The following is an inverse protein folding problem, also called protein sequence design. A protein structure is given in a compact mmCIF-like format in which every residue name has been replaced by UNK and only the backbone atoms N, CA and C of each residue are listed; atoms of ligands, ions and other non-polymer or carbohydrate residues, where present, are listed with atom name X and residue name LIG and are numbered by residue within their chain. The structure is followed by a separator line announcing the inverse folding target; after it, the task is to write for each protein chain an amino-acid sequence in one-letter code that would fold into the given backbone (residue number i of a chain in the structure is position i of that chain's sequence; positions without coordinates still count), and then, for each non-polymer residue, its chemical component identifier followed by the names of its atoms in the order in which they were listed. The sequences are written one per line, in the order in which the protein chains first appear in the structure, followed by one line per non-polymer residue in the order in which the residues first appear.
data_IF_274191294240
#
_entry.id   IF_274191294240
#
_cell.length_a   1.000
_cell.length_b   1.000
_cell.length_c   1.000
_cell.angle_alpha   90.00
_cell.angle_beta   90.00
_cell.angle_gamma   90.00
#
_symmetry.space_group_name_H-M   'P 1'
#
loop_
_entity.id
_entity.type
_entity.pdbx_description
1 polymer ?
#
# COMPACT_ATOMS: atom_id res chain seq x y z
N UNK A 1 -19.13 5.41 -21.89
CA UNK A 1 -18.23 4.70 -20.91
C UNK A 1 -16.83 5.56 -20.30
N UNK A 2 -16.87 6.05 -19.19
CA UNK A 2 -15.87 6.75 -18.99
C UNK A 2 -14.88 5.85 -18.03
N UNK A 3 -13.46 5.38 -18.31
CA UNK A 3 -12.75 4.61 -18.06
C UNK A 3 -11.92 5.58 -16.49
N UNK A 4 -12.21 4.54 -15.33
CA UNK A 4 -12.00 5.10 -14.10
C UNK A 4 -10.61 5.15 -14.36
N UNK A 5 -9.65 6.15 -13.55
CA UNK A 5 -7.93 6.24 -12.96
C UNK A 5 -7.58 5.19 -12.98
N UNK A 6 -8.46 4.02 -11.74
CA UNK A 6 -7.81 3.06 -11.12
C UNK A 6 -7.73 2.12 -12.20
N UNK A 7 -9.25 1.78 -13.14
CA UNK A 7 -8.66 0.84 -14.22
C UNK A 7 -7.24 0.99 -15.22
N UNK A 8 -7.47 2.15 -15.48
CA UNK A 8 -5.84 2.67 -16.43
C UNK A 8 -5.28 2.36 -15.70
N UNK A 9 -4.48 2.19 -14.21
CA UNK A 9 -3.49 2.03 -13.42
C UNK A 9 -3.18 0.73 -13.19
N UNK A 10 -4.89 0.14 -13.23
CA UNK A 10 -4.81 -1.53 -13.01
C UNK A 10 -3.96 -2.61 -14.42
N UNK A 11 -4.53 -1.07 -15.36
CA UNK A 11 -4.05 -2.27 -16.91
C UNK A 11 -2.01 -1.90 -16.93
N UNK A 12 -1.85 -1.07 -16.79
CA UNK A 12 -0.63 -0.24 -16.66
C UNK A 12 0.09 -1.53 -16.32
N UNK A 13 0.10 -1.74 -14.73
CA UNK A 13 0.26 -2.74 -13.87
C UNK A 13 -0.05 -3.89 -14.34
N UNK A 14 -0.86 -4.56 -14.64
CA UNK A 14 -0.87 -5.90 -15.62
C UNK A 14 -0.12 -5.99 -16.78
N UNK A 15 0.30 -4.80 -18.11
CA UNK A 15 1.31 -5.02 -18.97
C UNK A 15 2.67 -5.16 -18.04
N UNK A 16 2.88 -4.70 -17.21
CA UNK A 16 4.20 -5.02 -16.55
C UNK A 16 4.45 -5.94 -15.82
N UNK A 17 3.34 -6.64 -15.17
CA UNK A 17 3.77 -7.71 -14.45
C UNK A 17 3.38 -9.11 -15.36
N UNK A 18 3.28 -8.81 -17.20
CA UNK A 18 3.15 -9.70 -17.99
C UNK A 18 4.24 -10.26 -18.40
N UNK A 19 5.16 -9.17 -18.40
CA UNK A 19 6.78 -8.83 -19.37
C UNK A 19 8.01 -9.54 -17.75
N UNK A 20 7.47 -9.86 -17.06
CA UNK A 20 8.68 -10.66 -16.08
C UNK A 20 8.22 -12.80 -16.09
N UNK A 21 7.52 -12.68 -16.97
CA UNK A 21 7.78 -14.24 -17.31
C UNK A 21 8.63 -14.37 -18.30
N UNK A 22 9.62 -14.29 -18.63
CA UNK A 22 10.54 -15.00 -19.37
C UNK A 22 11.53 -14.71 -20.25
N UNK A 23 11.89 -14.28 -20.90
CA UNK A 23 12.92 -14.07 -21.65
C UNK A 23 14.39 -12.81 -21.40
N UNK A 24 15.33 -12.94 -21.41
CA UNK A 24 16.49 -11.73 -21.15
C UNK A 24 16.79 -11.13 -22.37
N UNK A 25 16.43 -9.79 -22.80
CA UNK A 25 16.28 -8.98 -23.74
C UNK A 25 17.97 -9.04 -24.20
N UNK A 26 18.39 -9.52 -25.61
CA UNK A 26 19.53 -10.20 -26.06
C UNK A 26 19.67 -7.96 -26.72
N UNK A 27 21.17 -7.67 -25.97
CA UNK A 27 21.11 -6.53 -26.67
C UNK A 27 21.95 -6.35 -28.09
N UNK A 28 21.20 -5.77 -29.13
CA UNK A 28 21.48 -5.62 -30.41
C UNK A 28 21.87 -4.36 -30.04
N UNK A 29 23.14 -3.70 -30.64
CA UNK A 29 24.00 -2.13 -30.77
C UNK A 29 23.09 -2.21 -32.16
N UNK A 30 22.51 -1.48 -31.93
CA UNK A 30 22.24 -0.37 -33.52
C UNK A 30 22.88 0.97 -33.50
N UNK A 31 24.28 1.17 -33.75
CA UNK A 31 24.43 2.57 -34.24
C UNK A 31 25.83 1.57 -34.51
N UNK A 32 26.05 1.44 -36.02
CA UNK A 32 27.49 1.43 -36.71
C UNK A 32 28.09 2.46 -36.85
N UNK A 33 28.89 2.65 -36.24
CA UNK A 33 30.53 3.99 -36.13
C UNK A 33 31.19 3.97 -37.35
N UNK A 34 30.49 4.00 -38.65
CA UNK A 34 31.20 4.24 -40.05
C UNK A 34 30.45 5.08 -40.83
N UNK A 35 29.46 5.83 -40.38
CA UNK A 35 29.05 6.87 -41.20
C UNK A 35 29.53 8.59 -41.15
N UNK A 36 30.48 8.84 -39.86
CA UNK A 36 30.90 10.14 -39.68
C UNK A 36 32.17 9.77 -40.83
N UNK A 37 32.02 10.05 -42.21
CA UNK A 37 33.53 10.59 -42.77
C UNK A 37 32.49 11.78 -44.25
N UNK A 38 32.26 12.64 -43.68
CA UNK A 38 33.00 14.35 -44.60
C UNK A 38 32.71 15.50 -43.97
N UNK A 39 33.01 16.49 -44.27
CA UNK A 39 33.84 17.30 -43.73
C UNK A 39 32.76 19.21 -43.71
N UNK A 40 33.31 19.57 -42.80
CA UNK A 40 32.98 21.41 -42.51
C UNK A 40 31.66 21.82 -43.30
N UNK A 41 30.67 22.45 -42.21
CA UNK A 41 31.13 23.84 -42.61
C UNK A 41 29.63 24.08 -40.81
N UNK A 42 30.01 25.58 -40.80
CA UNK A 42 29.51 26.71 -39.90
C UNK A 42 29.18 26.02 -38.49
N UNK A 43 29.79 26.89 -37.92
CA UNK A 43 29.87 27.34 -36.55
C UNK A 43 28.53 27.78 -36.22
N UNK A 44 27.21 26.99 -34.92
CA UNK A 44 26.12 27.78 -34.47
C UNK A 44 26.69 28.11 -33.13
N UNK A 45 26.74 29.41 -33.10
CA UNK A 45 27.14 29.86 -31.67
C UNK A 45 25.78 29.44 -30.94
N UNK A 46 25.40 28.96 -29.99
CA UNK A 46 24.39 28.99 -29.22
C UNK A 46 24.47 30.34 -28.47
N UNK A 47 23.48 31.15 -28.77
CA UNK A 47 23.41 32.19 -27.71
C UNK A 47 21.75 31.72 -27.01
N UNK A 48 22.25 31.61 -25.59
CA UNK A 48 21.25 30.98 -24.75
C UNK A 48 20.26 31.87 -25.05
N UNK A 49 18.86 31.88 -25.58
CA UNK A 49 17.79 32.20 -25.78
C UNK A 49 17.46 33.15 -23.85
N UNK A 50 17.69 33.98 -23.82
CA UNK A 50 17.04 34.66 -22.28
C UNK A 50 15.48 34.56 -22.70
N UNK A 51 14.54 33.81 -21.86
CA UNK A 51 13.51 34.05 -21.81
C UNK A 51 13.06 35.44 -21.00
N UNK A 52 12.75 36.20 -22.07
CA UNK A 52 12.06 37.74 -21.57
C UNK A 52 10.72 37.06 -20.82
N UNK A 53 10.33 37.73 -20.17
CA UNK A 53 8.82 37.28 -19.36
C UNK A 53 7.95 37.99 -20.07
N UNK A 54 7.10 37.20 -20.78
CA UNK A 54 6.42 37.18 -21.80
C UNK A 54 5.10 37.62 -20.77
N UNK A 55 4.92 38.99 -21.29
CA UNK A 55 3.72 40.11 -19.83
C UNK A 55 2.45 39.30 -20.07
N UNK A 56 2.38 38.78 -19.54
CA UNK A 56 1.05 37.78 -19.29
C UNK A 56 0.23 38.43 -18.99
N UNK A 57 -1.33 38.46 -19.78
CA UNK A 57 -2.53 39.82 -19.63
C UNK A 57 -2.67 39.48 -18.41
N UNK A 58 -2.97 40.69 -17.12
CA UNK A 58 -4.17 40.19 -15.72
C UNK A 58 -5.07 39.23 -15.70
N UNK A 59 -5.70 39.39 -16.82
CA UNK A 59 -6.38 38.36 -16.87
C UNK A 59 -6.17 37.08 -17.28
N UNK A 60 -5.52 36.68 -17.75
CA UNK A 60 -4.95 35.43 -17.87
C UNK A 60 -3.89 34.99 -16.40
N UNK A 61 -3.66 35.66 -15.67
CA UNK A 61 -3.31 35.42 -14.34
C UNK A 61 -4.60 35.38 -13.21
N UNK A 62 -4.98 35.73 -13.40
CA UNK A 62 -6.57 35.93 -12.66
C UNK A 62 -7.21 34.48 -12.52
N UNK A 63 -7.16 33.56 -13.93
CA UNK A 63 -7.92 32.45 -14.40
C UNK A 63 -6.91 31.44 -14.25
N UNK A 64 -5.53 31.75 -13.82
CA UNK A 64 -4.84 30.58 -13.82
C UNK A 64 -4.64 30.81 -12.09
N UNK A 65 -5.10 31.62 -11.22
CA UNK A 65 -5.09 32.27 -9.95
C UNK A 65 -6.36 31.25 -9.36
N UNK A 66 -7.52 31.96 -10.17
CA UNK A 66 -8.71 30.35 -9.92
C UNK A 66 -8.71 29.36 -10.39
N UNK A 67 -8.20 29.16 -10.94
CA UNK A 67 -7.84 27.38 -11.31
C UNK A 67 -7.04 26.83 -10.18
N UNK A 68 -5.84 27.09 -10.43
CA UNK A 68 -5.42 26.99 -8.57
C UNK A 68 -5.76 26.96 -7.38
N UNK A 69 -6.70 28.11 -7.01
CA UNK A 69 -7.53 27.93 -6.24
C UNK A 69 -8.36 27.36 -6.05
N UNK A 70 -9.47 26.16 -7.20
CA UNK A 70 -10.33 25.56 -7.15
C UNK A 70 -9.65 24.11 -6.89
N UNK A 71 -8.08 23.52 -8.01
CA UNK A 71 -7.42 22.90 -7.23
C UNK A 71 -7.03 22.20 -6.12
N UNK A 72 -6.41 23.58 -5.63
CA UNK A 72 -6.27 23.42 -4.21
C UNK A 72 -7.46 23.33 -3.39
N UNK A 73 -9.04 23.87 -3.18
CA UNK A 73 -9.49 23.04 -2.60
C UNK A 73 -10.25 21.94 -3.31
N UNK A 74 -9.98 21.06 -4.14
CA UNK A 74 -10.30 19.57 -4.69
C UNK A 74 -9.51 18.84 -3.84
N UNK A 75 -8.07 19.13 -3.89
CA UNK A 75 -6.82 18.20 -3.23
C UNK A 75 -7.75 18.17 -1.47
N UNK A 76 -7.73 19.95 -1.09
CA UNK A 76 -7.83 19.72 0.65
C UNK A 76 -8.95 18.94 0.58
N UNK A 77 -10.16 18.59 -0.22
CA UNK A 77 -11.59 17.93 0.24
C UNK A 77 -11.10 16.09 -0.24
N UNK A 78 -10.42 16.14 -1.57
CA UNK A 78 -9.96 14.24 -1.43
C UNK A 78 -8.94 13.92 -0.25
N UNK A 79 -8.09 14.96 0.36
CA UNK A 79 -7.29 14.37 1.41
C UNK A 79 -8.29 14.24 2.73
N UNK A 80 -9.17 15.16 3.16
CA UNK A 80 -10.02 15.29 4.14
C UNK A 80 -11.12 13.73 3.89
N UNK A 81 -11.30 13.23 2.82
CA UNK A 81 -12.15 12.04 2.74
C UNK A 81 -11.55 11.17 2.60
N UNK A 82 -10.17 10.80 2.46
CA UNK A 82 -9.14 9.32 2.20
C UNK A 82 -8.73 9.62 3.99
N UNK A 83 -8.56 10.32 4.58
CA UNK A 83 -8.66 10.76 6.17
C UNK A 83 -9.37 9.77 6.80
N UNK A 84 -10.37 10.60 6.80
CA UNK A 84 -11.71 9.62 7.07
C UNK A 84 -12.55 8.31 6.76
N UNK A 85 -11.70 8.08 5.61
CA UNK A 85 -11.70 6.58 5.17
C UNK A 85 -11.20 5.49 5.90
N UNK A 86 -9.48 6.16 5.99
CA UNK A 86 -8.89 5.28 6.54
C UNK A 86 -8.75 5.31 8.16
N UNK A 87 -9.59 6.17 8.98
CA UNK A 87 -10.00 6.01 10.57
C UNK A 87 -11.18 5.40 10.52
N UNK A 88 -12.39 5.16 9.41
CA UNK A 88 -12.97 4.25 9.75
C UNK A 88 -12.47 2.71 9.65
N UNK A 89 -11.58 2.53 8.60
CA UNK A 89 -11.26 1.34 8.11
C UNK A 89 -10.20 0.84 9.06
N UNK A 90 -9.75 1.79 10.39
CA UNK A 90 -8.38 1.45 11.36
C UNK A 90 -9.63 1.16 12.53
N UNK A 91 -10.79 1.61 12.51
CA UNK A 91 -11.77 1.67 13.75
C UNK A 91 -12.85 -0.08 13.48
N UNK A 92 -13.02 -0.16 12.45
CA UNK A 92 -13.74 -1.40 11.99
C UNK A 92 -12.39 -2.11 12.38
N UNK A 93 -11.21 -2.34 11.98
CA UNK A 93 -10.00 -3.66 12.07
C UNK A 93 -9.92 -3.20 13.33
N UNK A 94 -9.72 -2.36 14.38
CA UNK A 94 -10.13 -2.10 16.22
C UNK A 94 -11.15 -3.42 16.92
N UNK A 95 -12.40 -3.16 15.72
CA UNK A 95 -13.59 -3.97 16.70
C UNK A 95 -13.29 -5.37 15.98
N UNK A 96 -13.13 -5.62 14.60
CA UNK A 96 -12.78 -7.16 14.64
C UNK A 96 -11.76 -7.64 15.17
N UNK A 97 -10.64 -7.03 15.30
CA UNK A 97 -10.29 -7.60 16.53
C UNK A 97 -10.04 -8.02 18.11
N UNK A 98 -11.28 -7.08 18.55
CA UNK A 98 -11.39 -6.89 20.36
C UNK A 98 -12.93 -8.04 19.68
N UNK A 99 -13.87 -7.91 18.98
CA UNK A 99 -14.42 -9.28 18.83
C UNK A 99 -13.79 -10.83 18.44
N UNK A 100 -12.76 -10.86 17.75
CA UNK A 100 -11.77 -11.97 17.71
C UNK A 100 -11.52 -12.50 19.18
N UNK A 101 -10.72 -11.23 19.69
CA UNK A 101 -10.21 -11.65 21.46
C UNK A 101 -11.34 -11.93 22.56
N UNK A 102 -12.26 -11.42 22.04
CA UNK A 102 -13.78 -11.93 22.90
C UNK A 102 -13.91 -12.99 22.39
N UNK A 103 -14.02 -13.40 21.64
CA UNK A 103 -14.74 -14.71 21.20
C UNK A 103 -13.36 -15.96 21.47
N UNK A 104 -12.47 -15.24 21.42
CA UNK A 104 -11.02 -16.57 22.11
C UNK A 104 -11.22 -17.14 23.49
N UNK A 105 -11.17 -15.49 24.20
CA UNK A 105 -11.53 -15.74 25.65
C UNK A 105 -12.77 -16.56 26.15
N UNK A 106 -14.05 -16.56 25.35
CA UNK A 106 -15.17 -17.25 25.58
C UNK A 106 -14.38 -18.58 25.65
N UNK A 107 -14.61 -18.88 24.03
CA UNK A 107 -13.46 -20.17 24.05
C UNK A 107 -12.67 -20.80 24.68
N UNK A 108 -11.90 -20.10 25.61
CA UNK A 108 -10.90 -20.22 26.42
C UNK A 108 -11.73 -21.14 27.37
N UNK A 109 -12.67 -19.67 28.08
CA UNK A 109 -12.96 -20.50 29.46
C UNK A 109 -13.85 -21.62 29.22
N UNK A 110 -14.92 -21.69 28.00
CA UNK A 110 -15.51 -22.57 27.93
C UNK A 110 -14.18 -24.38 27.92
N UNK A 111 -13.81 -24.00 27.20
CA UNK A 111 -12.56 -25.53 26.98
C UNK A 111 -11.78 -25.65 28.81
N UNK A 112 -11.39 -24.49 29.25
CA UNK A 112 -11.31 -24.73 30.68
C UNK A 112 -12.46 -25.38 31.69
N UNK A 113 -13.05 -24.73 31.17
CA UNK A 113 -14.71 -25.35 32.35
C UNK A 113 -14.96 -26.77 31.75
N UNK A 114 -14.60 -27.39 30.81
CA UNK A 114 -14.57 -28.93 30.38
C UNK A 114 -13.22 -29.33 30.01
N UNK A 115 -12.63 -29.27 30.90
CA UNK A 115 -10.61 -29.78 30.82
C UNK A 115 -10.91 -30.53 31.49
N UNK A 116 -10.70 -31.65 31.50
CA UNK A 116 -10.43 -33.07 32.43
C UNK A 116 -9.34 -32.85 33.31
N UNK A 117 -9.17 -32.77 34.88
CA UNK A 117 -7.85 -31.79 35.18
C UNK A 117 -7.13 -33.12 35.83
N UNK A 118 -7.75 -34.78 35.32
CA UNK A 118 -6.87 -35.86 35.55
C UNK A 118 -6.61 -36.84 34.22
N UNK A 119 -6.76 -35.79 33.14
CA UNK A 119 -6.24 -35.97 31.67
C UNK A 119 -4.83 -35.60 31.51
N UNK A 120 -4.20 -36.13 30.54
CA UNK A 120 -2.90 -35.83 30.01
C UNK A 120 -2.51 -34.44 29.15
N UNK A 121 -4.03 -33.89 28.85
CA UNK A 121 -3.74 -32.32 28.48
C UNK A 121 -4.40 -31.67 29.62
N UNK A 122 -4.85 -32.43 30.48
CA UNK A 122 -4.91 -31.32 32.25
C UNK A 122 -4.07 -31.25 32.55
N UNK A 123 -3.45 -32.03 32.97
CA UNK A 123 -1.55 -32.34 33.66
C UNK A 123 -0.98 -31.00 32.90
N UNK A 124 -0.78 -31.75 31.79
CA UNK A 124 0.45 -30.98 31.18
C UNK A 124 -0.27 -29.55 30.94
N UNK A 125 -1.47 -29.20 30.53
CA UNK A 125 -2.10 -27.82 30.95
C UNK A 125 -1.60 -27.03 32.15
N UNK A 126 -2.03 -27.92 33.12
CA UNK A 126 -1.83 -27.01 35.04
C UNK A 126 -0.16 -26.66 34.80
N UNK A 127 1.09 -27.27 33.86
CA UNK A 127 1.82 -27.24 34.39
C UNK A 127 2.91 -26.23 33.20
N UNK A 128 1.82 -26.00 31.93
CA UNK A 128 1.74 -24.98 31.24
C UNK A 128 0.90 -23.85 31.74
N UNK A 129 -0.11 -24.06 32.55
CA UNK A 129 -0.82 -22.78 32.58
C UNK A 129 0.84 -21.92 34.37
N UNK A 130 1.65 -21.71 34.76
CA UNK A 130 2.59 -21.89 35.61
C UNK A 130 3.53 -20.57 34.96
N UNK A 131 3.26 -20.39 34.16
CA UNK A 131 4.13 -19.42 33.44
C UNK A 131 3.55 -18.05 32.94
N UNK A 132 2.09 -18.34 32.78
CA UNK A 132 1.12 -16.93 32.92
C UNK A 132 0.57 -16.58 34.49
N UNK A 133 -0.24 -15.44 34.27
CA UNK A 133 -0.60 -14.79 35.13
C UNK A 133 -1.68 -15.07 35.68
N UNK A 134 -2.77 -15.62 34.91
CA UNK A 134 -3.47 -16.90 35.29
C UNK A 134 -4.08 -17.72 34.04
N UNK A 135 -4.83 -19.30 34.24
CA UNK A 135 -4.90 -20.10 33.61
C UNK A 135 -5.58 -19.87 32.17
N UNK A 136 -6.70 -18.87 32.73
CA UNK A 136 -7.16 -17.89 31.00
C UNK A 136 -6.43 -17.93 30.01
N UNK A 137 -5.56 -17.21 30.61
CA UNK A 137 -4.37 -16.17 29.93
C UNK A 137 -3.76 -17.42 28.91
N UNK A 138 -3.30 -18.44 29.39
CA UNK A 138 -2.41 -19.86 29.18
C UNK A 138 -3.22 -20.50 28.19
N UNK A 139 -4.71 -20.44 28.56
CA UNK A 139 -5.47 -21.18 27.96
C UNK A 139 -6.14 -20.23 26.29
N UNK A 140 -5.98 -18.87 26.23
CA UNK A 140 -6.13 -17.84 25.46
C UNK A 140 -5.03 -18.54 24.24
N UNK A 141 -3.68 -18.39 24.93
CA UNK A 141 -2.69 -18.62 24.10
C UNK A 141 -2.19 -19.89 23.03
N UNK A 142 -2.78 -21.13 23.84
CA UNK A 142 -2.80 -22.51 23.75
C UNK A 142 -3.87 -22.99 22.54
N UNK A 143 -5.14 -22.02 22.91
CA UNK A 143 -6.18 -22.48 21.38
C UNK A 143 -5.62 -21.38 20.17
N UNK A 144 -4.90 -19.90 20.88
CA UNK A 144 -4.64 -19.36 19.36
C UNK A 144 -3.55 -20.31 18.61
N UNK A 145 -2.43 -20.62 19.14
CA UNK A 145 -1.05 -21.13 18.46
C UNK A 145 -2.24 -22.77 17.84
N UNK A 146 -3.08 -23.38 18.29
CA UNK A 146 -3.84 -24.31 17.48
C UNK A 146 -4.14 -24.19 16.11
N UNK A 147 -4.93 -22.56 16.56
CA UNK A 147 -5.67 -21.81 14.89
C UNK A 147 -4.22 -21.51 13.97
N UNK A 148 -3.00 -21.32 14.57
CA UNK A 148 -2.16 -21.05 13.71
C UNK A 148 -0.98 -22.21 13.18
N UNK A 149 -1.43 -23.29 13.71
CA UNK A 149 -0.83 -24.39 13.16
C UNK A 149 -1.50 -24.60 12.18
N UNK A 150 -1.33 -24.78 10.70
CA UNK A 150 -1.83 -24.96 9.41
C UNK A 150 -2.53 -26.49 8.78
#
# INVERSE_FOLDING_TARGET
MAESLDDLLNQIKAEYQEKDQGKPPEKKPLLDEDDLKSPATNSSTYQPISSSPSSRSPVEDSMLSELKAEFEEQEREAQRKRQQQRQEEELKAKQREQRKRDALKQQAQDWLNNLKPHSDEGLWFEEFSYSYSSKLEAAIDYLQALRETP
#
